data_IF_491676747070
#
_entry.id   IF_491676747070
#
_cell.length_a   1.000
_cell.length_b   1.000
_cell.length_c   1.000
_cell.angle_alpha   90.00
_cell.angle_beta   90.00
_cell.angle_gamma   90.00
#
_symmetry.space_group_name_H-M   'P 1'
#
loop_
_entity.id
_entity.type
_entity.pdbx_description
1 polymer ?
#
# COMPACT_ATOMS: atom_id res chain seq x y z
N UNK A 1 -17.48 6.42 9.27
CA UNK A 1 -18.38 6.97 8.28
C UNK A 1 -17.66 7.81 7.25
N UNK A 2 -17.26 7.52 6.43
CA UNK A 2 -16.57 8.14 5.26
C UNK A 2 -17.57 8.23 4.25
N UNK A 3 -17.86 9.98 4.48
CA UNK A 3 -18.99 10.50 3.67
C UNK A 3 -18.77 9.97 1.93
N UNK A 4 -20.07 10.58 1.53
CA UNK A 4 -19.55 10.20 -0.46
C UNK A 4 -19.04 10.82 -1.07
N UNK A 5 -18.45 11.81 -0.65
CA UNK A 5 -17.65 12.99 -1.71
C UNK A 5 -15.74 12.92 -1.61
N UNK A 6 -15.11 11.38 -0.85
CA UNK A 6 -13.90 11.44 -0.78
C UNK A 6 -13.90 10.26 -1.86
N UNK A 7 -13.17 10.59 -3.28
CA UNK A 7 -12.68 9.84 -3.98
C UNK A 7 -11.49 8.70 -3.24
N UNK A 8 -11.67 7.19 -3.36
CA UNK A 8 -11.12 6.68 -2.72
C UNK A 8 -9.62 6.65 -3.77
N UNK A 9 -8.58 6.69 -3.76
CA UNK A 9 -7.07 6.26 -3.86
C UNK A 9 -7.04 4.61 -4.20
N UNK A 10 -6.87 4.22 -5.71
CA UNK A 10 -6.89 2.71 -6.01
C UNK A 10 -5.87 2.54 -6.50
N UNK A 11 -5.32 1.22 -6.13
CA UNK A 11 -3.97 0.68 -6.44
C UNK A 11 -4.44 -0.66 -6.68
N UNK A 12 -3.58 -1.09 -8.04
CA UNK A 12 -3.68 -3.06 -7.87
C UNK A 12 -2.01 -3.18 -7.17
N UNK A 13 -2.15 -4.62 -6.76
CA UNK A 13 -1.24 -5.28 -6.74
C UNK A 13 -1.06 -6.51 -6.29
N UNK A 14 0.24 -7.02 -6.57
CA UNK A 14 0.37 -8.88 -6.65
C UNK A 14 1.18 -9.70 -6.00
N UNK A 15 0.91 -10.31 -4.89
CA UNK A 15 1.33 -11.08 -3.99
C UNK A 15 2.31 -11.62 -4.48
N UNK A 16 3.29 -12.28 -4.04
CA UNK A 16 4.14 -13.23 -4.08
C UNK A 16 3.74 -15.16 -4.95
N UNK A 17 2.42 -14.99 -4.19
CA UNK A 17 1.95 -16.25 -4.87
C UNK A 17 1.29 -15.95 -5.89
N UNK A 18 1.19 -15.36 -6.62
CA UNK A 18 0.79 -14.31 -7.67
C UNK A 18 -1.32 -14.29 -7.73
N UNK A 19 -1.09 -13.66 -6.44
CA UNK A 19 -2.66 -13.58 -6.07
C UNK A 19 -2.90 -11.11 -6.25
N UNK A 20 -3.69 -11.32 -7.26
CA UNK A 20 -4.21 -9.90 -7.20
C UNK A 20 -5.06 -9.52 -6.36
N UNK A 21 -4.39 -7.97 -5.63
CA UNK A 21 -5.03 -7.21 -4.47
C UNK A 21 -5.55 -6.16 -5.34
N UNK A 22 -6.72 -5.64 -4.93
CA UNK A 22 -7.21 -4.15 -4.80
C UNK A 22 -7.07 -3.40 -3.82
N UNK A 23 -6.58 -2.80 -3.77
CA UNK A 23 -5.35 -1.87 -2.22
C UNK A 23 -6.07 -0.01 -2.15
N UNK A 24 -7.40 0.55 -1.75
CA UNK A 24 -8.27 1.44 -1.23
C UNK A 24 -7.06 2.29 -0.66
N UNK A 25 -6.95 3.41 -0.81
CA UNK A 25 -6.84 4.43 0.82
C UNK A 25 -7.17 5.61 0.62
N UNK A 26 -7.01 6.61 1.93
CA UNK A 26 -7.77 7.71 1.28
C UNK A 26 -6.77 8.40 0.67
N UNK A 27 -7.23 9.57 -0.32
CA UNK A 27 -6.32 10.14 -1.19
C UNK A 27 -5.37 11.27 -0.59
N UNK A 28 -5.53 11.85 0.21
CA UNK A 28 -4.80 13.00 0.92
C UNK A 28 -3.89 12.66 2.20
N UNK A 29 -4.00 11.98 3.21
CA UNK A 29 -3.56 10.95 3.87
C UNK A 29 -2.61 9.93 4.23
N UNK A 30 -3.67 8.95 2.61
CA UNK A 30 -3.16 7.67 3.02
C UNK A 30 -2.74 7.01 4.67
N UNK A 31 -3.65 7.80 5.60
CA UNK A 31 -4.18 7.21 6.97
C UNK A 31 -4.14 5.69 7.18
N UNK A 32 -5.50 5.42 6.20
CA UNK A 32 -6.32 4.29 6.11
C UNK A 32 -6.17 3.63 5.05
N UNK A 33 -6.11 2.13 5.08
CA UNK A 33 -6.17 0.96 3.96
C UNK A 33 -7.01 -0.14 4.14
N UNK A 34 -7.87 -0.26 2.83
CA UNK A 34 -8.22 -1.60 2.41
C UNK A 34 -7.85 -2.48 1.82
N UNK A 35 -7.71 -3.92 1.57
CA UNK A 35 -7.66 -4.27 0.86
C UNK A 35 -8.30 -5.73 0.35
N UNK A 36 -8.78 -5.92 -0.86
CA UNK A 36 -9.73 -6.60 -1.48
C UNK A 36 -8.95 -7.52 -2.59
N UNK A 37 -9.29 -8.83 -2.33
CA UNK A 37 -9.20 -10.33 -3.34
C UNK A 37 -10.10 -9.97 -4.13
N UNK A 38 -10.07 -10.52 -5.60
CA UNK A 38 -10.97 -11.04 -6.59
C UNK A 38 -12.06 -12.35 -5.31
N UNK A 39 -12.76 -12.60 -4.93
CA UNK A 39 -13.59 -13.30 -4.89
C UNK A 39 -14.48 -14.73 -5.95
N UNK A 40 -13.31 -15.79 -5.87
CA UNK A 40 -13.04 -16.85 -6.60
C UNK A 40 -14.84 -17.25 -7.19
N UNK A 41 -15.69 -17.25 -5.95
CA UNK A 41 -16.98 -17.67 -5.93
C UNK A 41 -18.32 -17.09 -6.69
N UNK A 42 -17.17 -15.94 -7.12
CA UNK A 42 -18.33 -15.61 -8.41
C UNK A 42 -18.42 -15.90 -9.84
N UNK A 43 -19.32 -16.39 -10.41
CA UNK A 43 -19.79 -17.19 -11.69
C UNK A 43 -19.67 -15.77 -12.49
N UNK A 44 -20.48 -14.83 -11.92
CA UNK A 44 -21.13 -13.90 -12.67
C UNK A 44 -20.89 -12.64 -12.01
N UNK A 45 -20.37 -12.04 -12.35
CA UNK A 45 -20.04 -10.55 -12.08
C UNK A 45 -21.13 -9.65 -11.47
N UNK A 46 -21.58 -9.35 -12.93
CA UNK A 46 -23.08 -8.70 -13.24
C UNK A 46 -23.92 -8.90 -12.39
N UNK A 47 -24.11 -9.81 -11.55
CA UNK A 47 -25.37 -10.25 -10.86
C UNK A 47 -25.20 -10.24 -9.29
N UNK A 48 -24.05 -9.46 -9.08
CA UNK A 48 -23.52 -9.20 -7.60
C UNK A 48 -22.79 -7.79 -7.70
N UNK A 49 -23.35 -7.30 -6.67
CA UNK A 49 -23.08 -5.55 -6.04
C UNK A 49 -21.60 -5.70 -5.80
N UNK A 50 -20.60 -6.66 -5.26
CA UNK A 50 -19.91 -6.83 -4.46
C UNK A 50 -18.88 -8.34 -5.42
N UNK A 51 -17.82 -8.05 -6.07
CA UNK A 51 -17.19 -8.87 -7.10
C UNK A 51 -15.70 -9.54 -6.27
N UNK A 52 -15.68 -8.56 -5.04
CA UNK A 52 -14.14 -8.57 -3.92
C UNK A 52 -14.22 -8.79 -2.36
N UNK A 53 -13.66 -9.64 -1.97
CA UNK A 53 -13.51 -9.64 -0.33
C UNK A 53 -12.37 -9.27 0.20
N UNK A 54 -13.05 -8.83 1.59
CA UNK A 54 -11.84 -7.72 2.03
C UNK A 54 -11.34 -8.60 3.01
N UNK A 55 -9.52 -8.16 2.84
CA UNK A 55 -8.64 -8.76 3.90
C UNK A 55 -7.93 -7.84 4.46
N UNK A 56 -7.44 -8.90 5.63
CA UNK A 56 -6.94 -7.72 7.06
C UNK A 56 -5.94 -8.31 6.96
N UNK A 57 -5.12 -9.03 6.25
CA UNK A 57 -3.58 -9.97 6.50
C UNK A 57 -3.12 -10.07 5.22
N UNK A 58 -1.53 -9.61 4.82
CA UNK A 58 -0.95 -10.03 3.62
C UNK A 58 -0.09 -11.56 3.93
N UNK A 59 -1.03 -12.08 4.59
CA UNK A 59 0.15 -13.41 5.14
C UNK A 59 1.19 -13.72 5.41
N UNK A 60 1.70 -12.24 6.10
CA UNK A 60 3.04 -12.58 6.74
C UNK A 60 3.98 -11.82 5.71
N UNK A 61 3.65 -11.53 4.29
CA UNK A 61 4.40 -10.64 3.33
C UNK A 61 3.93 -8.91 3.77
N UNK A 62 4.72 -8.53 3.01
CA UNK A 62 5.31 -6.58 3.11
C UNK A 62 4.70 -6.30 1.87
N UNK A 63 3.39 -5.24 1.43
CA UNK A 63 3.34 -4.97 0.59
C UNK A 63 3.75 -3.68 0.25
N UNK A 64 4.95 -3.42 -0.89
CA UNK A 64 5.57 -1.84 -1.24
C UNK A 64 4.33 -1.45 -2.22
N UNK A 65 3.76 -0.38 -2.08
CA UNK A 65 2.43 0.33 -2.59
C UNK A 65 2.94 0.70 -4.25
N UNK A 66 3.41 1.23 -3.96
CA UNK A 66 4.30 2.22 -5.38
C UNK A 66 4.51 1.58 -6.30
N UNK A 67 5.13 -0.02 -5.50
CA UNK A 67 5.76 -0.93 -6.62
C UNK A 67 4.09 -1.49 -7.58
N UNK A 68 3.41 -1.87 -6.79
CA UNK A 68 2.31 -2.77 -7.22
C UNK A 68 2.68 -4.37 -6.89
N UNK A 69 3.43 -4.80 -5.51
CA UNK A 69 3.57 -6.02 -5.28
C UNK A 69 4.47 -6.37 -3.94
N UNK A 70 4.22 -7.27 -3.32
CA UNK A 70 4.44 -7.63 -2.36
C UNK A 70 5.58 -8.79 -2.24
N UNK A 71 6.27 -8.41 -0.59
CA UNK A 71 7.67 -9.05 -0.75
C UNK A 71 7.63 -9.57 0.74
N UNK A 72 8.23 -11.33 1.07
CA UNK A 72 8.30 -11.71 2.32
C UNK A 72 8.24 -10.93 3.06
N UNK A 73 8.12 -11.26 4.50
CA UNK A 73 8.32 -10.32 5.68
C UNK A 73 10.25 -10.56 6.02
N UNK A 74 10.60 -9.99 6.55
CA UNK A 74 12.48 -10.38 6.56
C UNK A 74 12.84 -9.19 7.50
N UNK A 75 12.70 -9.70 9.21
CA UNK A 75 13.23 -8.96 10.56
C UNK A 75 14.53 -8.92 10.33
N UNK A 76 15.16 -9.48 9.29
CA UNK A 76 17.00 -8.83 9.50
C UNK A 76 17.12 -7.70 9.15
N UNK A 77 16.33 -7.44 7.39
CA UNK A 77 15.69 -6.49 6.62
C UNK A 77 14.98 -5.19 7.08
N UNK A 78 14.39 -5.23 8.59
CA UNK A 78 13.39 -4.53 8.73
C UNK A 78 11.95 -4.66 8.14
N UNK A 79 11.66 -5.67 7.48
CA UNK A 79 10.56 -5.60 6.65
C UNK A 79 9.16 -6.40 7.38
N UNK A 80 8.78 -5.25 7.82
CA UNK A 80 7.37 -5.88 8.72
C UNK A 80 6.33 -6.62 8.02
N UNK A 81 5.88 -7.75 9.11
CA UNK A 81 4.67 -8.86 8.25
C UNK A 81 3.56 -7.57 8.32
N UNK A 82 2.48 -7.66 7.67
CA UNK A 82 1.20 -7.33 7.64
C UNK A 82 1.43 -6.15 7.13
N UNK A 83 2.84 -5.48 6.88
CA UNK A 83 3.05 -3.51 6.87
C UNK A 83 2.90 -3.26 5.11
N UNK A 84 1.99 -2.47 4.71
CA UNK A 84 2.06 -1.10 3.47
C UNK A 84 3.48 -0.26 3.64
N UNK A 85 4.05 -0.42 2.67
CA UNK A 85 5.17 0.65 2.14
C UNK A 85 4.98 1.44 1.21
N UNK A 86 4.75 2.79 1.62
CA UNK A 86 4.77 3.83 0.49
C UNK A 86 5.36 5.42 0.33
N UNK A 87 5.60 5.90 -0.60
CA UNK A 87 6.10 6.94 -0.46
C UNK A 87 4.57 8.06 -1.00
N UNK A 88 5.07 9.11 0.56
CA UNK A 88 4.03 10.06 0.65
C UNK A 88 4.72 11.16 -0.11
N UNK A 89 4.08 11.93 -1.55
CA UNK A 89 4.04 12.97 -1.80
C UNK A 89 3.32 13.68 -1.13
N UNK A 90 2.99 14.83 -0.67
CA UNK A 90 2.45 15.39 -0.36
C UNK A 90 1.85 16.50 -1.41
N UNK A 91 0.76 16.82 -2.59
CA UNK A 91 0.61 17.29 -3.15
C UNK A 91 -1.14 17.64 -3.19
N UNK A 92 -1.40 18.82 -2.16
CA UNK A 92 -2.38 19.64 -2.33
C UNK A 92 -1.48 20.93 -2.76
N UNK A 93 -1.97 21.03 -3.53
CA UNK A 93 -2.39 22.80 -4.44
C UNK A 93 -1.28 23.52 -3.08
N UNK A 94 0.63 24.09 -4.64
CA UNK A 94 0.88 25.63 -4.06
C UNK A 94 1.84 25.42 -3.39
N UNK A 95 2.90 26.00 -4.33
CA UNK A 95 4.03 26.72 -2.99
C UNK A 95 5.09 25.77 -1.77
N UNK A 96 5.37 24.58 -1.20
CA UNK A 96 6.17 23.99 -0.19
C UNK A 96 6.92 22.99 -0.75
N UNK A 97 7.87 23.17 -0.43
CA UNK A 97 9.08 21.99 -1.04
C UNK A 97 8.55 20.51 -0.50
N UNK A 98 8.38 19.37 -1.88
CA UNK A 98 7.78 18.14 -1.77
C UNK A 98 8.70 17.86 -0.37
N UNK A 99 7.65 17.26 0.50
CA UNK A 99 7.89 16.43 2.14
C UNK A 99 8.06 15.38 1.45
N UNK A 100 8.65 14.35 1.25
CA UNK A 100 9.16 13.06 0.76
C UNK A 100 9.34 12.44 2.10
N UNK A 101 8.19 11.43 2.54
CA UNK A 101 8.55 10.59 3.20
C UNK A 101 8.11 9.21 2.85
N UNK A 102 9.30 8.53 3.13
CA UNK A 102 8.65 6.78 3.53
C UNK A 102 7.79 6.44 4.58
N UNK A 103 6.45 6.25 4.46
CA UNK A 103 5.35 6.02 5.36
C UNK A 103 5.45 4.16 5.47
N UNK A 104 5.19 3.59 6.39
CA UNK A 104 4.33 2.30 6.52
C UNK A 104 3.54 2.26 7.73
N UNK A 105 2.50 1.23 6.95
CA UNK A 105 1.04 1.23 7.61
C UNK A 105 1.07 0.03 8.11
N UNK A 106 0.60 -0.60 9.36
CA UNK A 106 0.45 -1.80 9.43
C UNK A 106 -1.10 -2.09 9.62
N UNK A 107 -1.02 -3.08 9.18
CA UNK A 107 -2.28 -3.46 9.09
C UNK A 107 -3.40 -3.90 10.04
N UNK A 108 -2.13 -4.74 10.82
CA UNK A 108 -2.71 -5.60 12.27
C UNK A 108 -2.70 -4.53 13.24
N UNK A 109 -2.06 -3.33 13.38
CA UNK A 109 -1.80 -2.92 14.37
C UNK A 109 -3.01 -1.43 14.24
N UNK A 110 -2.91 -0.87 12.83
CA UNK A 110 -3.39 0.53 12.20
C UNK A 110 -2.55 1.94 12.96
N UNK A 111 -0.80 1.42 12.55
CA UNK A 111 -0.51 2.28 12.84
C UNK A 111 0.19 2.36 11.81
N UNK A 112 0.53 3.88 11.45
CA UNK A 112 1.19 4.50 10.55
C UNK A 112 2.85 5.30 10.93
N UNK A 113 3.77 4.80 10.74
CA UNK A 113 5.30 5.29 11.23
C UNK A 113 5.27 5.73 9.83
N UNK A 114 5.97 7.39 10.37
CA UNK A 114 6.39 8.09 8.83
C UNK A 114 8.30 8.21 9.07
N UNK A 115 9.25 8.16 8.15
CA UNK A 115 9.99 8.31 7.79
C UNK A 115 10.74 9.83 7.40
N UNK A 116 10.41 10.76 8.19
CA UNK A 116 10.38 11.99 7.54
C UNK A 116 12.39 12.51 6.95
N UNK A 117 12.74 13.25 6.24
CA UNK A 117 13.70 14.05 5.67
C UNK A 117 14.53 13.10 4.90
N UNK A 118 13.87 12.91 3.76
CA UNK A 118 14.02 12.17 2.60
C UNK A 118 14.46 13.59 1.56
N UNK A 119 13.94 14.59 1.52
CA UNK A 119 13.83 15.73 0.91
C UNK A 119 15.45 16.40 0.70
N UNK A 120 16.19 15.83 2.24
CA UNK A 120 17.81 16.37 2.45
C UNK A 120 18.43 15.46 2.05
N UNK A 121 18.18 14.01 1.32
CA UNK A 121 18.52 13.21 0.37
C UNK A 121 18.62 13.57 -1.16
N UNK A 122 19.29 13.44 -1.91
CA UNK A 122 19.24 13.63 -3.92
C UNK A 122 18.21 11.83 -4.41
N UNK A 123 17.36 11.87 -3.49
CA UNK A 123 16.19 10.73 -3.96
C UNK A 123 15.74 11.32 -5.18
N UNK A 124 16.38 11.29 -5.89
CA UNK A 124 15.00 11.39 -7.52
C UNK A 124 14.14 10.38 -7.71
N UNK A 125 14.20 9.27 -7.27
CA UNK A 125 13.94 7.83 -7.38
C UNK A 125 13.84 6.87 -5.97
N UNK A 126 13.73 7.27 -5.24
CA UNK A 126 14.20 5.65 -4.29
C UNK A 126 13.61 4.69 -4.48
N UNK A 127 14.40 3.63 -5.62
CA UNK A 127 13.80 2.45 -5.66
C UNK A 127 13.80 1.47 -4.72
N UNK A 128 13.28 0.41 -4.68
CA UNK A 128 13.03 -0.62 -3.20
C UNK A 128 14.15 -2.02 -4.34
N UNK A 129 15.48 -1.55 -3.77
CA UNK A 129 16.36 -2.71 -4.04
C UNK A 129 16.43 -4.01 -3.37
N UNK A 130 15.81 -4.93 -3.78
CA UNK A 130 15.72 -6.45 -3.30
C UNK A 130 17.18 -7.12 -3.47
N UNK A 131 17.49 -7.76 -3.17
CA UNK A 131 18.79 -8.08 -3.39
C UNK A 131 18.53 -9.71 -4.56
N UNK A 132 19.06 -9.84 -5.30
CA UNK A 132 18.71 -10.74 -6.50
C UNK A 132 19.05 -12.14 -5.65
N UNK A 133 18.54 -13.05 -5.20
CA UNK A 133 18.69 -14.36 -4.69
C UNK A 133 19.47 -15.38 -5.86
N UNK A 134 20.69 -15.63 -5.20
CA UNK A 134 21.22 -17.05 -5.82
C UNK A 134 20.27 -18.23 -6.04
#
# INVERSE_FOLDING_TARGET
MLSADMSCDSSIAVTTSGQVLLVESDPCNRTCFRLYKKNPDIENPDLFGHTVTEVYSLNGEALLLDLGYTVPANKALGIEPDSIYFIRHYRPCQCASPDLDICVFNLATKSLDRYPDLDKMDLIDARWFLPSGN
#
